data_IF_928587104818
#
_entry.id   IF_928587104818
#
_cell.length_a   1.000
_cell.length_b   1.000
_cell.length_c   1.000
_cell.angle_alpha   90.00
_cell.angle_beta   90.00
_cell.angle_gamma   90.00
#
_symmetry.space_group_name_H-M   'P 1'
#
loop_
_entity.id
_entity.type
_entity.pdbx_description
1 polymer ?
#
# COMPACT_ATOMS: atom_id res chain seq x y z
N UNK A 1 -9.10 -12.16 -4.53
CA UNK A 1 -10.01 -11.18 -3.09
C UNK A 1 -10.70 -10.65 -4.53
N UNK A 2 -11.88 -10.93 -3.33
CA UNK A 2 -13.35 -10.65 -4.19
C UNK A 2 -13.14 -8.86 -3.73
N UNK A 3 -13.05 -8.28 -3.16
CA UNK A 3 -13.15 -6.87 -3.15
C UNK A 3 -11.77 -5.83 -4.27
N UNK A 4 -10.78 -6.59 -4.68
CA UNK A 4 -9.77 -6.46 -5.59
C UNK A 4 -10.39 -6.14 -6.89
N UNK A 5 -11.25 -7.19 -7.31
CA UNK A 5 -12.30 -7.64 -8.21
C UNK A 5 -12.91 -6.79 -8.13
N UNK A 6 -13.84 -6.67 -7.37
CA UNK A 6 -14.93 -5.33 -7.04
C UNK A 6 -14.25 -3.72 -7.66
N UNK A 7 -13.28 -3.39 -6.86
CA UNK A 7 -12.43 -2.42 -7.49
C UNK A 7 -11.85 -2.68 -8.90
N UNK A 8 -11.77 -3.53 -9.34
CA UNK A 8 -11.07 -3.78 -10.90
C UNK A 8 -12.06 -3.63 -11.31
N UNK A 9 -13.18 -3.79 -10.88
CA UNK A 9 -14.65 -4.20 -11.87
C UNK A 9 -15.44 -2.30 -12.40
N UNK A 10 -14.69 -2.08 -11.05
CA UNK A 10 -15.42 -0.13 -11.00
C UNK A 10 -14.90 0.57 -11.56
N UNK A 11 -13.49 0.67 -11.02
CA UNK A 11 -12.55 1.23 -12.13
C UNK A 11 -11.94 1.15 -13.62
N UNK A 12 -12.15 0.15 -13.96
CA UNK A 12 -11.11 -0.59 -15.27
C UNK A 12 -11.80 0.22 -16.25
N UNK A 13 -12.60 1.21 -16.37
CA UNK A 13 -13.30 2.26 -17.33
C UNK A 13 -12.74 3.67 -17.06
N UNK A 14 -12.32 3.85 -16.04
CA UNK A 14 -11.96 5.27 -15.28
C UNK A 14 -10.47 5.13 -14.92
N UNK A 15 -9.41 4.38 -15.05
CA UNK A 15 -7.66 4.24 -15.26
C UNK A 15 -7.54 4.88 -16.42
N UNK A 16 -6.98 5.39 -16.16
CA UNK A 16 -6.44 5.82 -17.83
C UNK A 16 -4.49 5.54 -17.69
N UNK A 17 -4.33 5.11 -17.62
CA UNK A 17 -3.27 3.70 -17.60
C UNK A 17 -2.14 4.62 -16.83
N UNK A 18 -2.92 5.69 -16.13
CA UNK A 18 -1.40 5.97 -14.73
C UNK A 18 -1.72 5.78 -13.94
N UNK A 19 -0.26 5.78 -13.30
CA UNK A 19 -0.19 5.16 -11.78
C UNK A 19 -0.62 6.47 -10.50
N UNK A 20 -0.77 7.20 -11.31
CA UNK A 20 -1.45 8.70 -10.84
C UNK A 20 -3.28 8.13 -10.04
N UNK A 21 -3.67 8.05 -11.37
CA UNK A 21 -4.95 7.41 -11.17
C UNK A 21 -5.94 6.16 -10.24
N UNK A 22 -4.62 5.33 -10.18
CA UNK A 22 -4.43 4.29 -9.22
C UNK A 22 -4.42 4.71 -7.93
N UNK A 23 -3.35 5.23 -7.26
CA UNK A 23 -3.50 5.60 -5.86
C UNK A 23 -4.42 6.41 -5.84
N UNK A 24 -4.83 7.78 -6.43
CA UNK A 24 -6.06 8.19 -6.24
C UNK A 24 -7.13 7.49 -5.77
N UNK A 25 -7.36 6.53 -6.82
CA UNK A 25 -8.67 5.70 -6.74
C UNK A 25 -8.80 5.20 -5.45
N UNK A 26 -7.66 3.89 -5.08
CA UNK A 26 -7.10 3.53 -3.91
C UNK A 26 -7.52 4.13 -2.55
N UNK A 27 -6.91 5.35 -2.57
CA UNK A 27 -6.97 6.23 -1.24
C UNK A 27 -8.54 6.54 -0.87
N UNK A 28 -8.96 7.09 -2.01
CA UNK A 28 -10.67 7.35 -2.27
C UNK A 28 -11.65 6.29 -1.72
N UNK A 29 -10.92 4.84 -1.89
CA UNK A 29 -12.15 3.78 -1.40
C UNK A 29 -11.63 3.33 -0.37
N UNK A 30 -10.67 3.52 0.29
CA UNK A 30 -10.59 3.24 1.52
C UNK A 30 -10.70 4.41 2.74
N UNK A 31 -11.07 5.74 2.16
CA UNK A 31 -11.29 6.21 3.18
C UNK A 31 -13.15 6.34 3.63
N UNK A 32 -13.47 5.30 2.64
CA UNK A 32 -15.42 5.00 3.02
C UNK A 32 -15.07 4.25 4.04
N UNK A 33 -14.27 3.19 4.42
CA UNK A 33 -14.12 2.59 5.21
C UNK A 33 -13.64 2.69 6.47
N UNK A 34 -14.39 2.01 7.48
CA UNK A 34 -13.89 2.08 8.75
C UNK A 34 -13.21 1.26 9.41
N UNK A 35 -12.58 1.30 10.22
CA UNK A 35 -11.88 -0.16 10.73
C UNK A 35 -12.70 -1.62 11.23
N UNK A 36 -14.07 -1.45 11.44
CA UNK A 36 -14.05 -2.79 11.28
C UNK A 36 -14.37 -3.30 9.59
N UNK A 37 -15.08 -2.86 8.97
CA UNK A 37 -14.89 -3.15 7.10
C UNK A 37 -13.71 -3.45 6.80
N UNK A 38 -12.65 -2.72 7.16
CA UNK A 38 -11.51 -2.83 6.84
C UNK A 38 -10.98 -4.40 7.31
N UNK A 39 -11.81 -4.66 8.63
CA UNK A 39 -11.31 -6.06 9.18
C UNK A 39 -12.28 -7.10 9.02
N UNK A 40 -13.32 -6.55 8.25
CA UNK A 40 -14.12 -8.22 7.49
C UNK A 40 -13.36 -8.50 6.26
N UNK A 41 -13.06 -7.33 5.29
CA UNK A 41 -11.92 -7.35 4.04
C UNK A 41 -11.01 -8.39 4.33
N UNK A 42 -10.24 -8.37 5.78
CA UNK A 42 -9.34 -9.08 5.74
C UNK A 42 -9.15 -10.86 6.39
N UNK A 43 -10.49 -10.40 7.31
CA UNK A 43 -11.20 -12.09 7.72
C UNK A 43 -11.67 -13.12 6.74
N UNK A 44 -11.87 -12.37 5.30
CA UNK A 44 -12.47 -12.83 4.05
C UNK A 44 -11.24 -13.40 3.45
N UNK A 45 -9.77 -13.01 3.48
CA UNK A 45 -8.55 -13.34 3.07
C UNK A 45 -8.43 -14.94 2.86
N UNK A 46 -8.00 -15.89 1.87
CA UNK A 46 -7.35 -16.84 2.06
C UNK A 46 -6.02 -16.98 2.81
N UNK A 47 -5.75 -18.22 3.32
CA UNK A 47 -4.43 -18.02 4.03
C UNK A 47 -3.51 -17.44 2.58
N UNK A 48 -3.25 -17.60 1.52
CA UNK A 48 -2.23 -17.21 0.52
C UNK A 48 -2.28 -15.42 0.82
N UNK A 49 -3.71 -15.21 0.32
CA UNK A 49 -4.25 -13.94 0.30
C UNK A 49 -3.47 -12.73 1.64
N UNK A 50 -3.72 -13.64 2.82
CA UNK A 50 -3.29 -13.16 4.17
C UNK A 50 -1.77 -12.93 4.21
N UNK A 51 -1.16 -13.99 3.39
CA UNK A 51 0.43 -13.86 3.63
C UNK A 51 0.61 -12.67 3.06
N UNK A 52 0.41 -12.81 1.88
CA UNK A 52 0.50 -11.76 0.59
C UNK A 52 0.55 -10.64 1.11
N UNK A 53 -0.62 -9.97 1.59
CA UNK A 53 -0.99 -8.55 2.22
C UNK A 53 -0.04 -8.45 3.67
N UNK A 54 0.22 -9.61 4.30
CA UNK A 54 1.44 -9.38 5.24
C UNK A 54 2.53 -8.87 4.94
N UNK A 55 3.15 -9.69 3.81
CA UNK A 55 4.28 -9.46 2.91
C UNK A 55 4.78 -8.62 2.65
N UNK A 56 3.15 -7.62 2.01
CA UNK A 56 3.73 -6.25 1.06
C UNK A 56 3.99 -5.51 2.47
N UNK A 57 2.96 -5.14 3.33
CA UNK A 57 3.23 -4.40 4.47
C UNK A 57 4.51 -4.80 4.98
N UNK A 58 5.02 -5.64 5.64
CA UNK A 58 6.52 -5.86 5.82
C UNK A 58 7.43 -5.26 5.07
N UNK A 59 7.36 -5.84 3.64
CA UNK A 59 8.52 -5.25 2.76
C UNK A 59 8.46 -3.65 2.86
N UNK A 60 7.52 -3.20 2.38
CA UNK A 60 7.35 -1.46 2.04
C UNK A 60 7.81 -0.69 3.39
N UNK A 61 7.26 -1.15 4.70
CA UNK A 61 7.97 -0.78 5.88
C UNK A 61 9.15 -0.50 6.35
N UNK A 62 10.21 -2.02 5.45
CA UNK A 62 11.21 -2.34 5.75
C UNK A 62 12.12 -1.31 5.04
N UNK A 63 12.00 -1.52 3.23
CA UNK A 63 12.14 -0.41 2.82
C UNK A 63 12.07 0.95 3.30
N UNK A 64 11.08 1.53 3.69
CA UNK A 64 10.90 2.99 4.47
C UNK A 64 12.12 2.85 5.60
N UNK A 65 12.40 1.92 6.05
CA UNK A 65 13.37 2.02 7.67
C UNK A 65 14.41 1.78 6.76
N UNK A 66 15.07 0.89 6.11
CA UNK A 66 16.33 1.23 5.76
C UNK A 66 16.94 2.17 4.77
N UNK A 67 15.62 3.14 4.24
CA UNK A 67 16.12 3.85 3.64
C UNK A 67 16.29 5.26 4.49
N UNK A 68 15.70 5.13 5.50
CA UNK A 68 16.25 6.20 6.83
C UNK A 68 17.66 5.78 7.49
N UNK A 69 17.64 4.64 7.34
CA UNK A 69 19.10 4.78 8.01
C UNK A 69 20.46 4.87 6.65
N UNK A 70 19.70 4.57 5.43
CA UNK A 70 20.74 4.74 4.49
C UNK A 70 21.09 6.63 4.05
N UNK A 71 19.70 7.16 4.45
CA UNK A 71 19.46 8.61 4.17
C UNK A 71 20.34 9.17 5.25
N UNK A 72 20.26 8.72 6.27
CA UNK A 72 21.45 9.05 7.77
C UNK A 72 22.81 9.30 7.82
N UNK A 73 23.02 7.91 6.88
CA UNK A 73 24.28 8.10 6.52
C UNK A 73 25.32 9.22 5.65
N UNK A 74 24.21 9.95 5.11
CA UNK A 74 24.59 11.09 4.36
C UNK A 74 24.56 12.32 4.87
N UNK A 75 23.83 12.62 5.52
CA UNK A 75 23.95 13.63 6.67
C UNK A 75 25.03 14.01 7.52
N UNK A 76 25.82 12.79 8.11
CA UNK A 76 27.09 13.08 8.93
C UNK A 76 28.66 13.60 8.29
N UNK A 77 28.30 13.44 7.04
CA UNK A 77 29.83 14.38 6.45
C UNK A 77 29.76 15.49 5.75
N UNK A 78 29.29 15.94 6.15
CA UNK A 78 29.13 17.41 5.62
C UNK A 78 29.58 18.57 6.61
N UNK A 79 30.24 18.23 7.49
CA UNK A 79 30.80 19.24 8.58
C UNK A 79 31.83 19.28 8.53
N UNK A 80 32.78 19.16 7.73
CA UNK A 80 34.27 19.41 7.51
C UNK A 80 35.36 19.79 6.34
N UNK A 81 34.75 21.46 6.62
CA UNK A 81 35.55 22.21 5.95
C UNK A 81 35.16 23.36 6.34
#
# INVERSE_FOLDING_TARGET
>A
MRLVDELFAMYRNKITDDEEDLDMITFAVLEHYNRNELMEIVKDMDEHELQYFIRLYLLETLKGKFAQLDGTHYTNSRHLH
#
